data_IF_576653863848
#
_entry.id   IF_576653863848
#
_cell.length_a   1.000
_cell.length_b   1.000
_cell.length_c   1.000
_cell.angle_alpha   90.00
_cell.angle_beta   90.00
_cell.angle_gamma   90.00
#
_symmetry.space_group_name_H-M   'P 1'
#
loop_
_entity.id
_entity.type
_entity.pdbx_description
1 polymer ?
#
# COMPACT_ATOMS: atom_id res chain seq x y z
N UNK A 1 30.55 -11.86 -47.87
CA UNK A 1 31.29 -10.69 -47.84
C UNK A 1 29.83 -9.72 -48.09
N UNK A 2 29.50 -8.34 -47.56
CA UNK A 2 30.11 -7.70 -46.34
C UNK A 2 29.51 -7.04 -45.70
N UNK A 3 29.91 -6.61 -44.46
CA UNK A 3 30.42 -5.53 -43.49
C UNK A 3 29.49 -4.79 -43.72
N UNK A 4 28.42 -4.16 -42.84
CA UNK A 4 28.48 -2.71 -42.72
C UNK A 4 28.85 -2.48 -41.27
N UNK A 5 29.71 -1.68 -40.29
CA UNK A 5 29.74 -1.76 -39.41
C UNK A 5 29.56 0.23 -39.03
N UNK A 6 29.39 0.08 -37.79
CA UNK A 6 29.70 1.17 -36.83
C UNK A 6 28.17 2.49 -36.95
N UNK A 7 27.30 2.56 -36.29
CA UNK A 7 27.29 3.69 -35.14
C UNK A 7 27.68 3.04 -33.87
N UNK A 8 28.25 4.62 -33.34
CA UNK A 8 29.02 4.22 -32.11
C UNK A 8 28.24 5.34 -30.82
N UNK A 9 28.79 5.23 -29.93
CA UNK A 9 28.33 6.13 -28.76
C UNK A 9 26.85 5.53 -28.24
N UNK A 10 26.92 5.17 -27.13
CA UNK A 10 26.63 5.54 -25.65
C UNK A 10 25.26 6.68 -25.26
N UNK A 11 24.51 5.83 -25.02
CA UNK A 11 23.94 6.79 -24.28
C UNK A 11 23.03 5.49 -22.96
N UNK A 12 23.40 5.85 -21.86
CA UNK A 12 22.76 5.17 -20.00
C UNK A 12 21.28 6.21 -20.72
N UNK A 13 20.29 5.24 -20.83
CA UNK A 13 19.60 5.61 -20.12
C UNK A 13 18.89 4.47 -18.76
N UNK A 14 19.49 4.64 -17.53
CA UNK A 14 19.38 4.79 -16.52
C UNK A 14 17.97 5.48 -16.23
N UNK A 15 16.96 4.80 -16.60
CA UNK A 15 15.27 5.27 -15.76
C UNK A 15 14.57 3.54 -15.05
N UNK A 16 14.96 4.06 -13.93
CA UNK A 16 15.03 2.80 -12.98
C UNK A 16 13.11 3.35 -13.11
N UNK A 17 12.42 2.73 -13.13
CA UNK A 17 11.01 2.32 -12.93
C UNK A 17 11.02 1.60 -11.55
N UNK A 18 11.38 2.70 -10.53
CA UNK A 18 11.07 2.10 -9.21
C UNK A 18 9.60 2.48 -8.67
N UNK A 19 8.62 1.15 -9.60
CA UNK A 19 7.27 1.12 -9.11
C UNK A 19 7.10 1.08 -7.77
N UNK A 20 7.66 1.72 -6.86
CA UNK A 20 7.19 0.82 -4.92
C UNK A 20 5.57 1.55 -4.97
N UNK A 21 5.10 0.46 -6.06
CA UNK A 21 4.02 0.37 -5.50
C UNK A 21 4.25 -0.79 -4.01
N UNK A 22 3.51 0.24 -2.78
CA UNK A 22 3.85 -0.09 -1.80
C UNK A 22 3.22 -1.73 -1.35
N UNK A 23 4.12 -2.63 -1.36
CA UNK A 23 2.97 -4.27 -1.37
C UNK A 23 1.91 -4.17 -0.35
N UNK A 24 0.43 -4.68 -1.00
CA UNK A 24 -0.61 -4.66 0.13
C UNK A 24 -0.23 -5.85 1.36
N UNK A 25 0.69 -6.15 1.30
CA UNK A 25 1.42 -7.31 1.74
C UNK A 25 2.69 -7.81 2.61
N UNK A 26 2.97 -6.86 3.31
CA UNK A 26 4.45 -6.20 3.71
C UNK A 26 4.39 -7.76 4.70
N UNK A 27 5.46 -8.41 4.48
CA UNK A 27 5.50 -9.80 4.83
C UNK A 27 6.44 -9.46 6.90
N UNK A 28 6.14 -10.23 7.82
CA UNK A 28 6.29 -9.94 9.28
C UNK A 28 6.40 -11.27 9.27
N UNK A 29 7.60 -11.07 10.99
CA UNK A 29 7.10 -11.93 11.80
C UNK A 29 6.85 -11.70 13.32
N UNK A 30 6.99 -10.50 13.77
CA UNK A 30 6.45 -10.23 15.20
C UNK A 30 5.70 -8.66 14.65
N UNK A 31 4.81 -8.35 15.49
CA UNK A 31 3.73 -7.32 15.53
C UNK A 31 4.23 -5.79 14.97
N UNK A 32 5.53 -6.03 15.96
CA UNK A 32 6.99 -4.77 16.33
C UNK A 32 6.81 -4.23 14.76
N UNK A 33 7.11 -5.51 13.80
CA UNK A 33 7.89 -5.20 12.60
C UNK A 33 6.66 -4.29 11.77
N UNK A 34 5.24 -4.18 11.80
CA UNK A 34 4.12 -3.92 11.23
C UNK A 34 4.63 -2.28 11.54
N UNK A 35 4.54 -2.19 12.35
CA UNK A 35 4.45 -0.21 13.06
C UNK A 35 5.51 0.50 12.75
N UNK A 36 6.53 -0.12 12.22
CA UNK A 36 7.76 0.22 12.04
C UNK A 36 7.68 0.47 10.64
N UNK A 37 6.86 -0.04 9.65
CA UNK A 37 6.67 0.36 8.14
C UNK A 37 5.85 1.03 8.09
N UNK A 38 4.95 0.96 8.52
CA UNK A 38 3.21 1.99 8.44
C UNK A 38 3.09 1.88 9.62
N UNK A 39 2.45 3.14 10.15
CA UNK A 39 1.70 3.21 11.65
C UNK A 39 0.09 2.95 11.42
N UNK A 40 -0.41 2.54 10.36
CA UNK A 40 -1.48 2.00 10.26
C UNK A 40 -2.15 0.99 10.58
N UNK A 41 -0.71 -0.08 10.42
CA UNK A 41 -0.42 -1.58 10.76
C UNK A 41 -0.11 -1.85 11.92
N UNK A 42 -0.64 -2.84 12.51
CA UNK A 42 -0.41 -3.03 14.45
C UNK A 42 0.21 -4.76 14.44
N UNK A 43 -0.73 -5.47 13.24
CA UNK A 43 -0.68 -7.00 13.38
C UNK A 43 0.17 -7.80 12.28
N UNK A 44 0.89 -8.24 13.02
CA UNK A 44 2.04 -9.69 12.43
C UNK A 44 0.23 -10.60 12.40
N UNK A 45 -0.02 -10.58 11.21
CA UNK A 45 -1.57 -12.05 11.09
C UNK A 45 -1.05 -12.37 9.94
N UNK A 46 -1.18 -14.40 9.67
CA UNK A 46 -0.73 -15.00 8.54
C UNK A 46 0.77 -14.77 7.55
N UNK A 47 1.56 -14.20 8.64
CA UNK A 47 2.97 -13.56 8.15
C UNK A 47 3.13 -12.27 7.21
N UNK A 48 1.62 -11.70 7.25
CA UNK A 48 1.15 -10.56 6.66
C UNK A 48 0.97 -9.28 7.65
N UNK A 49 1.77 -7.89 7.82
CA UNK A 49 0.76 -7.00 8.54
C UNK A 49 -0.60 -7.27 7.91
N UNK A 50 -1.17 -6.67 8.67
CA UNK A 50 -2.66 -6.14 8.67
C UNK A 50 -2.76 -4.63 9.72
N UNK A 51 -3.66 -4.02 9.69
CA UNK A 51 -4.11 -3.21 10.71
C UNK A 51 -5.07 -3.20 11.83
N UNK A 52 -6.06 -4.49 11.46
CA UNK A 52 -7.23 -5.05 12.12
C UNK A 52 -6.96 -6.61 12.30
N UNK A 53 -7.66 -7.10 13.80
CA UNK A 53 -7.99 -8.17 13.50
C UNK A 53 -9.63 -8.61 13.47
N UNK A 54 -10.16 -7.50 13.94
CA UNK A 54 -11.82 -7.47 13.71
C UNK A 54 -12.06 -6.11 13.93
N UNK A 55 -13.31 -6.00 14.19
CA UNK A 55 -14.39 -4.76 13.91
C UNK A 55 -14.15 -3.10 15.21
N UNK A 56 -13.30 -4.38 15.99
CA UNK A 56 -13.48 -3.56 17.19
C UNK A 56 -11.75 -2.68 16.99
N UNK A 57 -11.19 -2.91 16.56
CA UNK A 57 -9.95 -2.40 16.08
C UNK A 57 -9.62 -1.28 15.15
N UNK A 58 -10.93 -1.04 14.66
CA UNK A 58 -11.67 0.22 13.23
C UNK A 58 -12.34 1.22 13.97
N UNK A 59 -12.47 1.51 14.92
CA UNK A 59 -12.96 2.41 15.71
C UNK A 59 -14.64 2.28 15.48
N UNK A 60 -15.53 3.24 16.03
CA UNK A 60 -17.20 2.81 15.57
C UNK A 60 -17.47 3.19 14.38
N UNK A 61 -18.23 1.93 14.15
CA UNK A 61 -19.15 1.92 12.28
C UNK A 61 -18.47 1.79 11.45
N UNK A 62 -16.90 0.95 11.96
CA UNK A 62 -16.32 0.56 10.62
C UNK A 62 -16.40 -0.74 10.38
N UNK A 63 -15.28 -1.42 9.82
CA UNK A 63 -15.31 -2.74 9.58
C UNK A 63 -14.01 -3.45 9.39
N UNK A 64 -13.49 -4.83 10.02
CA UNK A 64 -12.63 -5.45 9.99
C UNK A 64 -12.11 -6.27 8.13
N UNK A 65 -12.24 -5.80 7.18
CA UNK A 65 -12.17 -6.77 5.93
C UNK A 65 -10.74 -7.17 5.22
N UNK A 66 -10.51 -8.41 4.95
CA UNK A 66 -9.36 -8.66 4.94
C UNK A 66 -7.83 -8.10 5.52
N UNK A 67 -8.05 -7.80 6.85
CA UNK A 67 -7.03 -7.69 7.56
C UNK A 67 -7.15 -5.68 7.65
N UNK A 68 -8.00 -5.05 6.65
CA UNK A 68 -7.83 -3.59 6.44
C UNK A 68 -9.22 -3.37 7.04
N UNK A 69 -8.91 -2.01 7.61
CA UNK A 69 -10.27 -0.76 8.23
C UNK A 69 -11.04 -0.76 7.12
N UNK A 70 -12.28 -0.78 6.58
CA UNK A 70 -13.20 0.03 5.52
C UNK A 70 -13.75 0.56 6.32
N UNK A 71 -13.47 1.77 6.37
CA UNK A 71 -14.05 3.21 7.03
C UNK A 71 -15.27 3.55 6.30
N UNK A 72 -16.25 4.24 6.81
CA UNK A 72 -17.24 5.04 6.37
C UNK A 72 -16.93 6.30 6.63
N UNK A 73 -17.52 7.31 5.38
CA UNK A 73 -17.34 8.67 5.03
C UNK A 73 -18.81 9.13 4.66
N UNK A 74 -18.51 10.57 4.89
CA UNK A 74 -19.63 11.34 4.33
C UNK A 74 -18.45 12.37 3.34
N UNK A 75 -17.59 12.90 3.84
CA UNK A 75 -16.69 13.50 3.13
C UNK A 75 -14.99 12.85 3.49
N UNK A 76 -14.61 13.73 2.08
CA UNK A 76 -12.98 13.55 2.08
C UNK A 76 -12.20 13.82 3.40
N UNK A 77 -12.49 14.28 3.99
CA UNK A 77 -11.84 14.85 5.47
C UNK A 77 -12.12 13.33 6.31
N UNK A 78 -13.50 12.88 6.21
CA UNK A 78 -13.66 11.51 7.07
C UNK A 78 -12.49 10.36 6.85
N UNK A 79 -11.74 10.82 5.76
CA UNK A 79 -10.63 9.41 5.38
C UNK A 79 -9.35 9.92 5.18
N UNK A 80 -8.01 9.11 5.68
CA UNK A 80 -6.74 9.96 5.68
C UNK A 80 -6.11 10.38 4.47
N UNK A 81 -5.14 10.59 4.42
CA UNK A 81 -4.55 11.50 3.22
C UNK A 81 -4.36 10.58 2.07
N UNK A 82 -4.62 11.33 1.01
CA UNK A 82 -4.38 10.29 -0.21
C UNK A 82 -5.94 9.42 -0.29
N UNK A 83 -6.94 9.12 0.30
CA UNK A 83 -7.92 8.62 0.50
C UNK A 83 -9.32 9.58 -0.39
N UNK A 84 -10.58 9.23 -1.13
CA UNK A 84 -11.37 9.94 -1.45
C UNK A 84 -12.50 9.02 -0.61
N UNK A 85 -13.92 10.25 -0.39
CA UNK A 85 -14.96 9.32 -0.29
C UNK A 85 -15.76 8.51 -1.43
N UNK A 86 -15.94 7.93 -1.90
CA UNK A 86 -16.57 6.59 -2.89
C UNK A 86 -17.66 5.87 -2.40
N UNK A 87 -19.03 6.39 -2.70
CA UNK A 87 -19.97 5.66 -2.20
C UNK A 87 -20.12 5.54 -0.74
N UNK A 88 -20.06 6.44 0.01
CA UNK A 88 -19.53 6.22 1.71
C UNK A 88 -18.83 4.98 2.05
N UNK A 89 -17.61 5.19 1.56
CA UNK A 89 -16.61 4.48 2.39
C UNK A 89 -15.45 5.17 1.42
N UNK A 90 -13.99 4.94 2.55
CA UNK A 90 -12.62 5.53 2.07
C UNK A 90 -12.48 4.58 0.81
N UNK A 91 -11.46 5.39 0.12
CA UNK A 91 -11.04 4.26 -1.34
C UNK A 91 -9.40 5.30 -1.64
N UNK A 92 -8.33 4.15 -2.24
CA UNK A 92 -7.50 5.66 -2.67
C UNK A 92 -7.89 5.15 -3.98
N UNK A 93 -7.43 6.65 -4.83
CA UNK A 93 -7.71 6.68 -6.16
C UNK A 93 -6.44 6.92 -6.74
#
# INVERSE_FOLDING_TARGET
>A
MARLRWFFIASLVLFGTFCATAPRNIACTTDAECSSVDPDYTYCSQKRCVECLGDAGCGYGNRCMDGHCERKCSHVRDCRAGEACVRGRCEHD
#
